data_IF_415285368069
#
_entry.id   IF_415285368069
#
_cell.length_a   1.000
_cell.length_b   1.000
_cell.length_c   1.000
_cell.angle_alpha   90.00
_cell.angle_beta   90.00
_cell.angle_gamma   90.00
#
_symmetry.space_group_name_H-M   'P 1'
#
loop_
_entity.id
_entity.type
_entity.pdbx_description
1 polymer ?
#
# COMPACT_ATOMS: atom_id res chain seq x y z
N UNK A 1 -12.91 -20.21 24.39
CA UNK A 1 -12.89 -19.48 23.16
C UNK A 1 -11.98 -19.41 22.30
N UNK A 2 -11.76 -20.10 20.46
CA UNK A 2 -10.67 -20.12 20.40
C UNK A 2 -11.13 -21.22 19.01
N UNK A 3 -11.38 -20.20 17.81
CA UNK A 3 -11.66 -20.97 16.69
C UNK A 3 -11.79 -19.70 15.41
N UNK A 4 -11.03 -18.02 16.29
CA UNK A 4 -10.87 -17.34 15.36
C UNK A 4 -9.97 -17.38 14.21
N UNK A 5 -8.91 -17.71 14.40
CA UNK A 5 -7.28 -17.72 13.90
C UNK A 5 -7.61 -18.45 12.39
N UNK A 6 -8.09 -19.55 12.18
CA UNK A 6 -7.97 -20.39 11.18
C UNK A 6 -8.86 -19.58 10.01
N UNK A 7 -9.91 -19.20 10.35
CA UNK A 7 -10.57 -18.76 9.10
C UNK A 7 -10.22 -17.60 8.36
N UNK A 8 -9.83 -16.50 9.51
CA UNK A 8 -8.67 -15.23 8.89
C UNK A 8 -7.85 -15.58 7.90
N UNK A 9 -6.99 -16.77 8.19
CA UNK A 9 -5.78 -17.10 7.03
C UNK A 9 -6.75 -17.77 6.19
N UNK A 10 -7.63 -18.79 6.01
CA UNK A 10 -8.39 -18.84 4.56
C UNK A 10 -8.67 -17.87 3.62
N UNK A 11 -9.25 -16.34 4.61
CA UNK A 11 -9.96 -15.50 3.64
C UNK A 11 -8.76 -15.09 3.42
N UNK A 12 -7.88 -14.74 3.76
CA UNK A 12 -6.64 -13.68 3.46
C UNK A 12 -5.97 -15.06 2.31
N UNK A 13 -5.75 -16.01 2.28
CA UNK A 13 -5.41 -16.96 1.30
C UNK A 13 -6.08 -16.74 -0.24
N UNK A 14 -7.92 -16.55 0.07
CA UNK A 14 -8.43 -17.13 -0.88
C UNK A 14 -8.34 -15.37 -1.31
N UNK A 15 -8.17 -14.42 -1.10
CA UNK A 15 -8.19 -13.06 -1.47
C UNK A 15 -7.01 -12.83 -1.76
N UNK A 16 -5.66 -13.48 -1.63
CA UNK A 16 -4.63 -13.65 -2.46
C UNK A 16 -4.59 -13.57 -3.72
N UNK A 17 -4.89 -15.21 -3.91
CA UNK A 17 -5.18 -15.73 -5.03
C UNK A 17 -6.38 -14.74 -6.00
N UNK A 18 -7.20 -14.62 -5.44
CA UNK A 18 -8.83 -14.14 -6.49
C UNK A 18 -7.61 -12.63 -6.87
N UNK A 19 -7.18 -11.57 -6.09
CA UNK A 19 -5.88 -10.39 -6.36
C UNK A 19 -5.03 -11.22 -7.21
N UNK A 20 -4.48 -12.01 -7.23
CA UNK A 20 -3.40 -12.26 -8.53
C UNK A 20 -4.03 -13.16 -9.70
N UNK A 21 -4.93 -13.53 -9.49
CA UNK A 21 -5.92 -13.66 -10.62
C UNK A 21 -6.31 -12.77 -11.49
N UNK A 22 -6.91 -12.09 -11.09
CA UNK A 22 -7.67 -11.13 -11.64
C UNK A 22 -6.10 -9.68 -12.23
N UNK A 23 -4.98 -9.70 -11.55
CA UNK A 23 -3.86 -9.12 -11.90
C UNK A 23 -3.43 -9.91 -13.42
N UNK A 24 -3.31 -11.13 -13.25
CA UNK A 24 -2.74 -12.08 -14.30
C UNK A 24 -3.65 -11.89 -15.67
N UNK A 25 -4.98 -11.98 -15.15
CA UNK A 25 -5.75 -11.87 -16.46
C UNK A 25 -5.48 -10.53 -17.47
N UNK A 26 -5.45 -9.17 -16.34
CA UNK A 26 -5.00 -7.86 -16.74
C UNK A 26 -3.53 -7.79 -17.65
N UNK A 27 -2.71 -8.36 -17.08
CA UNK A 27 -1.44 -8.46 -17.56
C UNK A 27 -1.89 -9.30 -19.04
N UNK A 28 -2.29 -10.63 -19.45
CA UNK A 28 -2.35 -10.95 -20.11
C UNK A 28 -3.17 -10.20 -21.42
N UNK A 29 -4.28 -9.51 -21.28
CA UNK A 29 -4.83 -8.56 -21.79
C UNK A 29 -3.88 -7.65 -22.55
N UNK A 30 -2.92 -6.87 -21.58
CA UNK A 30 -2.16 -6.22 -22.12
C UNK A 30 -0.77 -6.74 -22.67
N UNK A 31 -0.35 -7.84 -22.68
CA UNK A 31 0.50 -8.38 -23.78
C UNK A 31 0.23 -8.71 -25.03
N UNK A 32 -1.35 -9.81 -24.93
CA UNK A 32 -2.48 -9.94 -26.52
C UNK A 32 -1.86 -8.24 -26.89
N UNK A 33 -2.84 -7.18 -26.48
CA UNK A 33 -3.01 -6.26 -27.42
C UNK A 33 -1.80 -5.63 -27.37
N UNK A 34 -0.68 -5.14 -26.47
CA UNK A 34 0.79 -4.31 -27.03
C UNK A 34 1.79 -4.65 -27.20
N UNK A 35 1.92 -6.36 -26.61
CA UNK A 35 2.81 -6.74 -27.63
C UNK A 35 2.45 -7.81 -28.62
N UNK A 36 1.58 -8.34 -28.79
CA UNK A 36 1.32 -9.41 -29.55
C UNK A 36 0.61 -8.80 -31.04
N UNK A 37 0.06 -7.37 -30.58
CA UNK A 37 -0.85 -6.66 -31.16
C UNK A 37 -1.90 -7.45 -31.91
N UNK A 38 -2.59 -8.70 -30.99
CA UNK A 38 -3.22 -9.51 -31.46
C UNK A 38 -5.02 -8.90 -31.14
N UNK A 39 -5.73 -9.34 -31.80
CA UNK A 39 -7.15 -8.83 -31.08
C UNK A 39 -7.39 -9.68 -30.01
N UNK A 40 -7.56 -8.73 -28.75
CA UNK A 40 -7.97 -9.29 -27.35
C UNK A 40 -8.80 -10.03 -27.36
N UNK A 41 -9.77 -9.81 -27.86
CA UNK A 41 -11.46 -10.87 -27.56
C UNK A 41 -11.32 -12.38 -28.04
N UNK A 42 -10.43 -12.55 -29.22
CA UNK A 42 -10.13 -13.68 -29.32
C UNK A 42 -9.27 -14.46 -28.56
N UNK A 43 -8.93 -14.11 -27.74
CA UNK A 43 -7.32 -15.01 -26.52
C UNK A 43 -7.58 -14.42 -25.22
N UNK A 44 -8.96 -15.37 -24.50
CA UNK A 44 -9.28 -15.51 -23.57
C UNK A 44 -8.30 -16.04 -22.26
N UNK A 45 -8.38 -15.23 -21.28
CA UNK A 45 -7.57 -15.92 -19.71
C UNK A 45 -7.49 -17.25 -20.14
N UNK A 46 -6.62 -18.18 -19.26
CA UNK A 46 -6.92 -19.56 -19.55
C UNK A 46 -8.36 -19.81 -17.93
N UNK A 47 -9.14 -20.69 -18.13
CA UNK A 47 -10.40 -21.03 -17.72
C UNK A 47 -11.20 -20.17 -17.37
N UNK A 48 -11.01 -18.79 -18.08
CA UNK A 48 -12.23 -17.55 -18.66
C UNK A 48 -13.20 -18.11 -19.46
N UNK A 49 -14.39 -17.98 -19.42
CA UNK A 49 -14.96 -17.94 -20.50
C UNK A 49 -15.15 -16.99 -21.47
N UNK A 50 -15.30 -17.54 -23.01
CA UNK A 50 -15.24 -16.35 -23.85
C UNK A 50 -16.07 -14.98 -23.55
N UNK A 51 -17.72 -15.46 -23.12
CA UNK A 51 -18.65 -14.35 -22.26
C UNK A 51 -18.18 -13.61 -20.92
N UNK A 52 -17.82 -14.24 -20.08
CA UNK A 52 -16.67 -13.60 -18.79
C UNK A 52 -15.68 -12.47 -19.64
N UNK A 53 -14.57 -13.04 -20.29
CA UNK A 53 -13.66 -12.54 -20.88
C UNK A 53 -14.36 -10.87 -21.70
N UNK A 54 -15.40 -11.08 -22.45
CA UNK A 54 -15.82 -9.92 -23.37
C UNK A 54 -16.29 -9.10 -21.89
N UNK A 55 -16.61 -9.58 -21.00
CA UNK A 55 -17.38 -8.76 -20.04
C UNK A 55 -16.30 -7.64 -19.24
N UNK A 56 -15.04 -9.07 -19.02
CA UNK A 56 -14.31 -8.08 -18.43
C UNK A 56 -13.46 -6.57 -19.40
N UNK A 57 -13.52 -6.86 -20.58
CA UNK A 57 -12.75 -6.03 -21.39
C UNK A 57 -13.81 -4.98 -21.69
N UNK A 58 -14.77 -5.08 -21.54
CA UNK A 58 -15.74 -4.12 -22.31
C UNK A 58 -16.13 -2.94 -20.83
N UNK A 59 -17.03 -4.08 -19.98
CA UNK A 59 -17.09 -3.13 -18.95
C UNK A 59 -16.74 -2.99 -17.72
N UNK A 60 -15.57 -4.13 -17.75
CA UNK A 60 -14.31 -3.33 -16.77
C UNK A 60 -13.31 -2.82 -16.84
N UNK A 61 -12.77 -3.38 -18.02
CA UNK A 61 -11.22 -2.22 -18.26
C UNK A 61 -11.71 -1.07 -19.23
N UNK A 62 -12.01 -1.35 -20.05
CA UNK A 62 -12.56 0.01 -20.70
C UNK A 62 -13.73 1.13 -20.61
N UNK A 63 -14.32 0.62 -19.52
CA UNK A 63 -15.35 1.43 -18.97
C UNK A 63 -14.88 3.04 -17.99
N UNK A 64 -16.00 4.16 -19.27
CA UNK A 64 -15.22 5.16 -18.23
C UNK A 64 -14.85 5.12 -16.73
N UNK A 65 -14.75 4.68 -16.05
CA UNK A 65 -14.98 4.70 -14.88
C UNK A 65 -14.01 4.03 -14.00
N UNK A 66 -13.77 3.03 -14.64
CA UNK A 66 -12.25 2.23 -14.62
C UNK A 66 -11.02 3.48 -15.18
N UNK A 67 -11.30 3.30 -15.91
CA UNK A 67 -10.12 4.86 -16.82
C UNK A 67 -10.17 6.08 -15.84
N UNK A 68 -10.77 6.77 -15.38
CA UNK A 68 -10.72 7.58 -14.75
C UNK A 68 -10.18 7.36 -13.46
N UNK A 69 -10.98 6.15 -12.54
CA UNK A 69 -9.98 5.43 -11.81
C UNK A 69 -8.27 5.19 -11.49
N UNK A 70 -8.19 4.57 -12.90
CA UNK A 70 -7.12 4.08 -12.85
C UNK A 70 -6.07 5.54 -13.41
N UNK A 71 -6.66 6.64 -13.73
CA UNK A 71 -5.81 8.06 -14.04
C UNK A 71 -5.08 8.63 -12.77
N UNK A 72 -6.36 8.39 -12.08
CA UNK A 72 -6.30 9.01 -10.83
C UNK A 72 -5.77 8.06 -9.92
N UNK A 73 -5.36 6.87 -10.08
CA UNK A 73 -4.64 6.31 -9.00
C UNK A 73 -3.21 6.56 -9.60
N UNK A 74 -3.02 6.38 -10.79
CA UNK A 74 -1.30 6.65 -11.17
C UNK A 74 -1.20 7.96 -11.08
N UNK A 75 -1.65 9.06 -11.25
CA UNK A 75 -1.58 10.47 -10.72
C UNK A 75 -1.00 10.69 -9.18
N UNK A 76 -1.53 9.75 -8.13
CA UNK A 76 -1.69 9.73 -7.01
C UNK A 76 -0.75 9.07 -6.35
N UNK A 77 -0.02 7.67 -7.26
CA UNK A 77 1.10 7.18 -6.86
C UNK A 77 2.04 8.34 -7.15
N UNK A 78 2.16 8.93 -8.08
CA UNK A 78 3.50 9.69 -8.83
C UNK A 78 3.62 10.81 -7.78
N UNK A 79 2.80 11.22 -6.86
CA UNK A 79 2.82 11.89 -5.81
C UNK A 79 3.47 11.72 -4.66
N UNK A 80 3.77 10.29 -4.73
CA UNK A 80 4.84 9.65 -3.08
C UNK A 80 6.20 9.99 -3.86
N UNK A 81 6.71 10.52 -2.97
CA UNK A 81 8.00 10.76 -2.77
C UNK A 81 8.95 9.84 -2.76
N UNK A 82 8.32 8.58 -1.99
CA UNK A 82 9.34 7.13 -1.73
C UNK A 82 8.30 6.36 -1.50
N UNK A 83 8.95 5.25 -1.38
CA UNK A 83 8.04 4.37 -1.48
C UNK A 83 8.19 3.63 0.55
N UNK A 84 7.25 2.74 1.15
CA UNK A 84 7.77 2.32 2.61
C UNK A 84 7.60 1.09 2.28
N UNK A 85 8.16 -0.06 3.53
CA UNK A 85 7.96 -1.68 3.04
C UNK A 85 6.35 -1.91 4.06
N UNK A 86 5.77 -1.26 5.07
CA UNK A 86 4.80 -2.21 5.34
C UNK A 86 3.83 -3.09 4.67
N UNK A 87 4.13 -3.63 3.38
CA UNK A 87 3.08 -3.95 2.58
C UNK A 87 1.86 -3.27 2.77
N UNK A 88 0.86 -4.01 2.77
CA UNK A 88 -0.52 -3.42 2.36
C UNK A 88 -1.29 -2.39 3.66
N UNK A 89 -0.56 -2.21 4.78
CA UNK A 89 -1.36 -1.44 5.72
C UNK A 89 -0.30 -0.18 5.57
N UNK A 90 -1.53 0.82 5.71
CA UNK A 90 -0.92 2.50 5.96
C UNK A 90 -0.09 2.50 6.76
N UNK A 91 0.99 3.21 6.92
CA UNK A 91 2.34 3.60 8.01
C UNK A 91 1.33 4.16 9.41
N UNK A 92 0.27 4.51 9.27
CA UNK A 92 -0.33 4.79 10.67
C UNK A 92 -1.45 3.48 10.91
N UNK A 93 -2.06 2.82 10.25
CA UNK A 93 -2.70 1.73 10.38
C UNK A 93 -1.98 0.82 10.95
N UNK A 94 -0.39 0.47 10.59
CA UNK A 94 0.29 -0.30 11.41
C UNK A 94 0.93 0.21 12.77
N UNK A 95 1.32 1.37 12.78
CA UNK A 95 1.12 1.80 14.54
C UNK A 95 0.17 1.45 15.27
N UNK A 96 -0.95 1.97 14.88
CA UNK A 96 -1.99 2.14 15.77
C UNK A 96 -2.68 0.63 15.78
N UNK A 97 -2.40 -0.47 15.32
CA UNK A 97 -2.11 -2.04 15.55
C UNK A 97 -1.46 -2.60 17.24
N UNK A 98 -2.29 -3.27 17.72
CA UNK A 98 -1.93 -3.66 19.00
C UNK A 98 -0.48 -5.29 18.48
N UNK A 99 0.73 -4.61 19.50
CA UNK A 99 2.11 -4.86 19.21
C UNK A 99 2.04 -6.15 18.66
N UNK A 100 0.99 -7.01 19.58
CA UNK A 100 0.64 -8.58 19.40
C UNK A 100 0.78 -9.24 18.30
N UNK A 101 -0.45 -8.13 16.94
CA UNK A 101 -0.56 -8.46 15.79
C UNK A 101 0.61 -8.15 14.71
N UNK A 102 1.30 -7.00 14.79
CA UNK A 102 2.58 -6.50 14.17
C UNK A 102 3.98 -6.85 13.80
N UNK A 103 4.37 -7.23 15.38
CA UNK A 103 5.62 -7.50 15.51
C UNK A 103 6.21 -6.69 15.60
N UNK A 104 5.99 -5.02 15.63
CA UNK A 104 6.21 -4.30 16.20
C UNK A 104 5.96 -3.72 17.85
N UNK A 105 6.11 -4.45 18.61
CA UNK A 105 5.77 -4.01 20.42
C UNK A 105 6.57 -3.37 20.92
N UNK A 106 5.61 -2.74 21.31
CA UNK A 106 6.33 -1.26 21.76
C UNK A 106 7.56 -0.63 20.72
N UNK A 107 7.82 -0.44 19.79
CA UNK A 107 8.80 0.30 19.36
C UNK A 107 8.62 2.01 18.97
N UNK A 108 9.31 2.39 19.42
CA UNK A 108 9.63 4.19 19.40
C UNK A 108 9.20 4.49 18.06
N UNK A 109 8.46 5.55 18.09
CA UNK A 109 8.63 6.27 16.47
C UNK A 109 9.44 6.00 16.02
N UNK A 110 10.32 6.64 16.15
CA UNK A 110 12.16 6.51 14.67
C UNK A 110 12.25 5.09 14.42
N UNK A 111 12.48 3.79 15.73
CA UNK A 111 12.55 2.78 14.97
C UNK A 111 11.69 1.96 14.79
N UNK A 112 10.38 2.53 14.85
CA UNK A 112 9.08 2.01 13.71
C UNK A 112 9.43 2.80 12.64
N UNK A 113 9.84 3.77 12.30
CA UNK A 113 9.92 4.64 10.88
C UNK A 113 11.27 3.54 9.85
N UNK A 114 12.14 3.48 10.82
CA UNK A 114 13.42 2.98 10.61
C UNK A 114 13.14 1.67 10.05
N UNK A 115 12.52 0.74 10.81
CA UNK A 115 11.92 -0.88 10.35
C UNK A 115 10.83 -0.33 9.04
N UNK A 116 10.27 0.12 8.81
CA UNK A 116 9.48 0.40 7.69
C UNK A 116 9.85 0.94 6.36
N UNK A 117 10.66 1.74 6.65
CA UNK A 117 11.73 2.33 5.48
C UNK A 117 13.00 2.45 5.06
N UNK A 118 13.13 0.83 5.82
CA UNK A 118 14.63 -0.30 5.28
C UNK A 118 14.40 -1.28 4.41
N UNK A 119 15.44 -1.81 3.78
CA UNK A 119 14.47 -2.77 2.80
C UNK A 119 15.67 -4.46 3.77
N UNK A 120 15.33 -5.52 2.92
CA UNK A 120 15.50 -6.75 3.76
C UNK A 120 17.27 -6.44 4.17
N UNK A 121 18.04 -5.49 3.14
CA UNK A 121 19.45 -5.69 3.33
C UNK A 121 19.83 -4.62 4.33
N UNK A 122 19.01 -3.88 4.95
CA UNK A 122 19.08 -2.80 6.27
C UNK A 122 19.34 -1.65 5.13
N UNK A 123 19.41 -1.61 4.02
CA UNK A 123 19.72 -0.12 3.32
C UNK A 123 18.49 0.59 3.69
N UNK A 124 18.36 2.22 3.57
CA UNK A 124 17.49 2.60 3.60
C UNK A 124 16.88 3.10 2.04
N UNK A 125 15.45 2.87 2.44
CA UNK A 125 14.23 2.79 0.75
C UNK A 125 14.68 4.21 -0.37
N UNK A 126 14.93 4.85 0.84
CA UNK A 126 15.46 6.73 -0.47
C UNK A 126 16.36 7.14 0.64
N UNK A 127 17.61 7.97 -0.01
CA UNK A 127 18.20 8.55 1.18
C UNK A 127 17.40 9.70 1.71
N UNK A 128 16.56 9.96 1.70
CA UNK A 128 15.40 11.07 2.32
C UNK A 128 14.93 10.56 3.57
N UNK A 129 14.48 9.25 3.62
CA UNK A 129 14.36 8.18 4.56
C UNK A 129 15.43 8.49 5.66
N UNK A 130 16.45 8.53 5.32
CA UNK A 130 17.45 8.51 6.31
C UNK A 130 17.64 9.79 6.79
N UNK A 131 17.72 11.16 6.07
CA UNK A 131 16.98 12.41 6.80
C UNK A 131 16.05 12.97 7.69
N UNK A 132 14.88 12.20 7.04
CA UNK A 132 14.11 12.10 7.97
C UNK A 132 14.21 11.88 9.22
N UNK A 133 14.88 10.25 9.50
CA UNK A 133 15.25 9.15 10.66
C UNK A 133 15.94 10.22 11.76
N UNK A 134 17.43 11.00 11.22
CA UNK A 134 17.62 11.42 11.71
C UNK A 134 17.34 12.61 12.35
N UNK A 135 16.52 13.16 11.67
CA UNK A 135 15.48 14.87 12.73
C UNK A 135 14.44 14.35 13.46
N UNK A 136 14.01 12.98 13.64
CA UNK A 136 13.61 12.46 14.34
C UNK A 136 13.92 11.87 15.91
N UNK A 137 15.55 11.42 15.68
CA UNK A 137 16.22 11.35 16.58
C UNK A 137 16.51 12.54 17.21
N UNK A 138 17.12 13.65 16.07
CA UNK A 138 16.67 15.08 17.49
C UNK A 138 16.31 15.51 17.95
N UNK A 139 14.69 15.33 17.68
CA UNK A 139 13.55 15.70 18.10
C UNK A 139 13.07 15.19 19.67
N UNK A 140 13.70 13.63 19.21
CA UNK A 140 13.41 12.45 20.63
C UNK A 140 14.64 12.96 21.74
N UNK A 141 15.70 13.43 21.44
CA UNK A 141 16.66 13.87 22.42
C UNK A 141 16.27 15.39 22.88
N UNK A 142 15.69 16.08 22.25
CA UNK A 142 15.53 17.74 22.47
C UNK A 142 14.15 17.43 23.61
N UNK A 143 13.28 16.29 23.25
CA UNK A 143 12.00 15.95 23.72
C UNK A 143 12.53 15.67 25.46
N UNK A 144 13.82 14.95 25.50
CA UNK A 144 14.18 14.24 26.77
C UNK A 144 15.01 15.65 27.65
N UNK A 145 15.45 16.22 26.76
CA UNK A 145 16.78 17.18 27.35
C UNK A 145 15.42 18.52 27.88
N UNK A 146 14.27 18.66 27.50
CA UNK A 146 13.34 19.32 27.88
C UNK A 146 12.42 18.77 29.15
N UNK A 147 12.50 17.88 29.20
CA UNK A 147 11.65 16.80 30.22
C UNK A 147 10.27 16.96 29.60
N UNK A 148 10.19 17.41 28.42
CA UNK A 148 8.39 16.95 28.14
C UNK A 148 8.55 16.11 26.90
N UNK A 149 7.93 14.74 27.16
CA UNK A 149 8.13 13.31 26.04
C UNK A 149 7.10 14.07 24.90
N UNK A 150 7.52 13.94 23.78
CA UNK A 150 6.86 14.27 22.51
C UNK A 150 6.18 12.94 22.40
N UNK A 151 4.34 12.70 22.08
CA UNK A 151 4.27 12.09 21.75
C UNK A 151 4.49 11.55 20.10
N UNK A 152 4.21 10.06 19.52
CA UNK A 152 4.11 9.80 18.22
C UNK A 152 3.52 10.95 17.09
N UNK A 153 2.48 11.34 17.59
CA UNK A 153 1.83 11.98 16.61
C UNK A 153 2.60 13.25 16.65
N UNK A 154 3.13 13.84 17.57
CA UNK A 154 3.70 15.34 17.23
C UNK A 154 5.20 15.00 16.56
N UNK A 155 5.73 13.82 16.88
CA UNK A 155 7.18 13.90 16.14
C UNK A 155 6.80 13.39 14.84
N UNK A 156 6.14 12.37 14.52
CA UNK A 156 5.39 12.47 13.61
C UNK A 156 5.21 13.74 12.30
N UNK A 157 3.85 14.96 13.08
CA UNK A 157 4.13 16.16 12.18
C UNK A 157 5.58 16.87 12.21
N UNK A 158 6.11 16.72 13.34
CA UNK A 158 7.37 17.37 13.45
C UNK A 158 8.40 17.30 12.16
N UNK A 159 8.56 15.53 12.61
CA UNK A 159 9.63 14.80 11.14
C UNK A 159 9.46 15.00 9.63
N UNK A 160 8.15 14.73 10.05
CA UNK A 160 7.30 14.16 8.35
C UNK A 160 6.59 15.67 7.66
N UNK A 161 6.51 16.71 7.91
CA UNK A 161 5.52 17.11 7.34
C UNK A 161 3.91 17.49 8.19
N UNK A 162 3.39 18.53 7.83
CA UNK A 162 1.73 18.61 7.94
C UNK A 162 0.59 17.94 6.89
N UNK A 163 -0.60 18.04 7.69
CA UNK A 163 -1.57 17.09 7.20
C UNK A 163 -1.35 17.47 5.90
N UNK A 164 -1.30 18.18 5.53
CA UNK A 164 -1.98 18.43 3.72
C UNK A 164 -0.55 17.42 2.78
N UNK A 165 0.16 17.72 2.91
CA UNK A 165 1.09 17.22 2.35
C UNK A 165 1.26 15.83 2.97
N UNK A 166 1.12 15.09 4.15
CA UNK A 166 0.77 13.81 4.89
C UNK A 166 -0.95 12.77 4.40
N UNK A 167 -1.83 13.84 3.42
CA UNK A 167 -2.94 13.22 2.82
C UNK A 167 -2.92 12.51 2.44
N UNK A 168 -1.40 12.43 1.63
CA UNK A 168 -1.75 12.09 -0.02
C UNK A 168 -0.72 10.20 0.64
N UNK A 169 -0.31 10.49 1.80
CA UNK A 169 0.68 9.01 1.94
C UNK A 169 0.10 8.40 3.38
N UNK A 170 -1.05 9.06 3.91
CA UNK A 170 -1.37 7.74 4.83
C UNK A 170 -3.70 7.26 4.09
N UNK A 171 -3.65 8.44 3.39
CA UNK A 171 -5.27 7.88 2.86
C UNK A 171 -4.94 7.13 1.44
N UNK A 172 -3.97 8.01 0.69
CA UNK A 172 -4.12 7.34 -0.34
C UNK A 172 -4.29 6.10 -0.74
N UNK A 173 -3.41 5.16 -0.29
CA UNK A 173 -3.95 3.80 0.24
C UNK A 173 -4.99 3.41 0.92
N UNK A 174 -5.46 3.93 1.49
CA UNK A 174 -7.08 3.69 2.50
C UNK A 174 -8.01 3.59 1.47
N UNK A 175 -8.32 4.70 0.57
CA UNK A 175 -8.81 5.10 -0.58
C UNK A 175 -8.27 4.32 -1.80
N UNK A 176 -6.97 3.94 -2.33
CA UNK A 176 -6.58 3.15 -3.30
C UNK A 176 -7.33 1.82 -2.62
N UNK A 177 -7.47 1.08 -1.97
CA UNK A 177 -7.64 -0.17 -0.88
C UNK A 177 -8.83 -0.32 -1.28
N UNK A 178 -9.63 0.71 -0.28
CA UNK A 178 -11.32 0.64 -0.30
C UNK A 178 -11.70 0.83 -1.59
N UNK A 179 -11.28 1.47 -3.14
CA UNK A 179 -11.46 1.73 -4.15
C UNK A 179 -11.31 0.45 -4.96
N UNK A 180 -10.30 -0.75 -4.46
CA UNK A 180 -10.53 -2.23 -5.30
C UNK A 180 -11.61 -2.65 -4.91
N UNK A 181 -12.13 -2.81 -3.93
CA UNK A 181 -13.22 -3.49 -3.38
C UNK A 181 -14.60 -3.67 -3.26
N UNK A 182 -14.67 -2.45 -4.52
CA UNK A 182 -16.60 -2.17 -5.18
C UNK A 182 -16.50 -2.28 -6.44
N UNK A 183 -15.39 -3.28 -7.24
CA UNK A 183 -16.10 -3.24 -8.31
C UNK A 183 -15.16 -4.54 -8.72
#
# INVERSE_FOLDING_TARGET
MMLKKPLQAVHRKCYNIHRNWRHNMKLHYKHVKNVLHVDPYSHPYEHVTQEDWRHLIDDVWKSKEHKVRSKAGKKNRKKLEYNHCSGSRSFVATMTIQPEFNGSENLEFPEFYKKTHTKKNKEWIDPICAVKHSKMLSLQEESSQSGVQLTSEEMSRQALGKKEEIHSWIWGWAEALFIFFHT
#
